data_IF_036119252337
#
_entry.id   IF_036119252337
#
_cell.length_a   1.000
_cell.length_b   1.000
_cell.length_c   1.000
_cell.angle_alpha   90.00
_cell.angle_beta   90.00
_cell.angle_gamma   90.00
#
_symmetry.space_group_name_H-M   'P 1'
#
loop_
_entity.id
_entity.type
_entity.pdbx_description
1 polymer ?
#
# COMPACT_ATOMS: atom_id res chain seq x y z
N UNK A 1 -11.11 -24.54 -5.94
CA UNK A 1 -10.64 -24.41 -6.25
C UNK A 1 -10.13 -23.76 -6.12
N UNK A 2 -10.29 -23.20 -5.58
CA UNK A 2 -10.15 -22.55 -5.82
C UNK A 2 -9.43 -21.82 -5.85
N UNK A 3 -8.77 -21.82 -6.32
CA UNK A 3 -7.90 -22.06 -6.69
C UNK A 3 -7.57 -20.67 -7.05
N UNK A 4 -8.76 -20.42 -7.81
CA UNK A 4 -8.54 -19.69 -7.83
C UNK A 4 -8.36 -18.23 -7.29
N UNK A 5 -8.54 -18.30 -6.11
CA UNK A 5 -7.79 -18.22 -4.84
C UNK A 5 -6.51 -17.58 -5.38
N UNK A 6 -5.87 -18.01 -6.61
CA UNK A 6 -4.44 -17.78 -6.85
C UNK A 6 -4.58 -16.63 -7.29
N UNK A 7 -4.18 -15.48 -6.70
CA UNK A 7 -4.64 -14.45 -7.16
C UNK A 7 -2.83 -13.85 -7.76
N UNK A 8 -2.82 -13.45 -9.00
CA UNK A 8 -1.71 -13.18 -9.71
C UNK A 8 -0.81 -12.28 -9.38
N UNK A 9 -0.56 -12.36 -7.88
CA UNK A 9 0.56 -11.56 -7.40
C UNK A 9 2.09 -10.84 -8.18
N UNK A 10 2.06 -10.13 -8.48
CA UNK A 10 3.52 -9.47 -9.12
C UNK A 10 4.96 -10.05 -8.14
N UNK A 11 5.48 -10.73 -8.80
CA UNK A 11 6.73 -11.10 -7.77
C UNK A 11 7.90 -10.11 -7.62
N UNK A 12 8.62 -10.74 -6.82
CA UNK A 12 10.04 -9.49 -6.77
C UNK A 12 10.64 -10.12 -8.13
N UNK A 13 11.34 -8.87 -8.62
CA UNK A 13 12.04 -8.37 -9.79
C UNK A 13 10.83 -8.51 -10.92
N UNK A 14 9.65 -8.29 -10.87
CA UNK A 14 8.99 -7.98 -11.76
C UNK A 14 8.29 -6.64 -12.09
N UNK A 15 8.21 -5.84 -12.92
CA UNK A 15 7.73 -4.89 -12.92
C UNK A 15 6.72 -4.61 -12.35
N UNK A 16 6.55 -3.71 -11.65
CA UNK A 16 5.59 -3.33 -10.63
C UNK A 16 4.61 -2.69 -11.59
N UNK A 17 2.96 -3.08 -11.68
CA UNK A 17 1.46 -2.67 -12.60
C UNK A 17 1.71 -1.06 -12.10
N UNK A 18 1.56 -0.40 -13.24
CA UNK A 18 1.63 0.86 -12.81
C UNK A 18 -0.11 1.59 -12.65
N UNK A 19 -0.48 2.64 -12.09
CA UNK A 19 -2.05 2.87 -11.75
C UNK A 19 -1.83 4.09 -11.79
N UNK A 20 -3.00 4.83 -11.76
CA UNK A 20 -3.65 6.24 -11.76
C UNK A 20 -4.98 6.43 -10.77
N UNK A 21 -4.52 6.70 -9.70
CA UNK A 21 -5.45 6.70 -8.79
C UNK A 21 -5.60 7.70 -8.00
N UNK A 22 -6.68 8.12 -7.77
CA UNK A 22 -7.29 9.76 -6.58
C UNK A 22 -6.73 9.34 -5.42
N UNK A 23 -6.34 10.89 -5.39
CA UNK A 23 -5.81 10.53 -3.88
C UNK A 23 -6.22 11.40 -2.60
N UNK A 24 -6.32 10.82 -1.20
CA UNK A 24 -6.88 11.77 -0.02
C UNK A 24 -6.98 13.10 -0.20
N UNK A 25 -6.43 13.74 -0.95
CA UNK A 25 -6.19 15.13 -0.74
C UNK A 25 -6.98 15.60 -2.48
N UNK A 26 -7.79 14.65 -3.03
CA UNK A 26 -7.93 15.05 -4.33
C UNK A 26 -7.35 15.60 -5.56
N UNK A 27 -6.27 15.25 -5.26
CA UNK A 27 -5.12 14.89 -6.95
C UNK A 27 -5.04 13.56 -7.27
N UNK A 28 -4.60 13.46 -8.58
CA UNK A 28 -4.48 12.39 -9.27
C UNK A 28 -2.99 11.75 -9.08
N UNK A 29 -2.70 10.48 -8.79
CA UNK A 29 -1.23 10.41 -8.81
C UNK A 29 -1.25 8.44 -9.87
N UNK A 30 0.32 8.49 -10.25
CA UNK A 30 0.33 7.09 -10.84
C UNK A 30 1.99 6.83 -10.40
N UNK A 31 2.15 4.95 -10.29
CA UNK A 31 3.22 4.41 -9.62
C UNK A 31 4.57 5.18 -10.19
N UNK A 32 4.05 5.85 -11.97
CA UNK A 32 5.34 6.40 -12.36
C UNK A 32 6.22 7.61 -12.14
N UNK A 33 5.28 8.31 -10.98
CA UNK A 33 5.23 9.66 -10.61
C UNK A 33 6.47 9.25 -9.45
N UNK A 34 6.50 8.06 -8.92
CA UNK A 34 7.50 7.72 -8.01
C UNK A 34 8.86 7.23 -8.38
N UNK A 35 9.68 7.30 -9.39
CA UNK A 35 10.74 7.04 -10.15
C UNK A 35 11.12 7.74 -9.42
N UNK A 36 12.78 6.93 -9.02
CA UNK A 36 13.73 7.74 -8.59
C UNK A 36 13.75 7.57 -6.85
N UNK A 37 12.52 7.28 -6.63
CA UNK A 37 12.59 6.97 -5.06
C UNK A 37 11.73 5.06 -5.13
N UNK A 38 11.85 5.05 -3.80
CA UNK A 38 11.59 3.49 -3.14
C UNK A 38 9.89 3.88 -2.79
N UNK A 39 9.14 2.83 -3.26
CA UNK A 39 7.81 2.96 -2.72
C UNK A 39 6.99 1.38 -2.00
N UNK A 40 6.74 2.28 -0.97
CA UNK A 40 6.01 1.15 0.19
C UNK A 40 4.51 1.40 0.00
N UNK A 41 4.00 0.15 -1.41
CA UNK A 41 3.04 0.18 -1.43
C UNK A 41 1.58 -0.61 -0.51
N UNK A 42 1.39 -0.13 0.36
CA UNK A 42 0.49 -1.40 1.37
C UNK A 42 -1.23 -0.87 1.57
N UNK A 43 -1.61 -2.08 0.94
CA UNK A 43 -3.31 -2.42 0.35
C UNK A 43 -3.68 -2.50 2.07
N UNK A 44 -4.87 -2.13 2.13
CA UNK A 44 -5.49 -2.83 3.23
C UNK A 44 -6.93 -2.59 3.17
N UNK A 45 -7.83 -3.77 3.87
CA UNK A 45 -9.14 -3.67 3.39
C UNK A 45 -10.26 -2.49 3.75
N UNK A 46 -10.04 -1.70 4.60
CA UNK A 46 -11.17 -0.57 4.79
C UNK A 46 -10.66 0.36 6.52
N UNK A 47 -10.97 1.87 5.55
CA UNK A 47 -10.84 2.85 6.40
C UNK A 47 -11.81 2.97 7.69
N UNK A 48 -11.15 3.18 8.74
CA UNK A 48 -12.13 3.82 9.97
C UNK A 48 -12.24 1.86 10.73
N UNK A 49 -11.25 1.12 10.47
CA UNK A 49 -11.56 -0.16 10.76
C UNK A 49 -10.16 -0.45 12.02
N UNK A 50 -10.29 -1.29 12.81
CA UNK A 50 -9.19 -1.18 14.14
C UNK A 50 -7.88 -1.30 13.47
N UNK A 51 -7.79 -2.69 12.61
CA UNK A 51 -6.50 -3.52 11.95
C UNK A 51 -6.02 -2.01 11.37
N UNK A 52 -6.72 -1.51 10.29
CA UNK A 52 -6.26 -0.74 9.27
C UNK A 52 -5.76 0.57 9.63
N UNK A 53 -6.70 1.04 11.04
CA UNK A 53 -5.72 2.35 12.13
C UNK A 53 -4.94 1.86 12.77
N UNK A 54 -4.53 1.17 13.55
CA UNK A 54 -3.40 0.93 13.89
C UNK A 54 -1.92 0.79 12.77
N UNK A 55 -2.26 0.17 11.63
CA UNK A 55 -1.43 0.06 10.91
C UNK A 55 -0.73 1.21 9.86
N UNK A 56 -2.35 2.30 9.89
CA UNK A 56 -1.61 3.68 9.20
C UNK A 56 -1.10 4.43 10.00
N UNK A 57 -1.52 4.65 11.48
CA UNK A 57 -0.94 5.20 12.79
C UNK A 57 0.14 4.47 12.88
N UNK A 58 0.78 3.18 12.88
CA UNK A 58 2.62 2.91 12.72
C UNK A 58 3.18 3.77 11.61
N UNK A 59 2.63 3.54 10.57
CA UNK A 59 3.23 4.15 9.42
C UNK A 59 3.56 5.60 9.55
N UNK A 60 2.81 6.35 10.37
CA UNK A 60 2.55 7.85 10.26
C UNK A 60 3.64 7.86 11.68
N UNK A 61 3.83 6.97 12.33
CA UNK A 61 4.58 7.23 13.53
C UNK A 61 6.45 6.91 13.10
N UNK A 62 6.51 6.16 12.52
CA UNK A 62 7.59 6.21 11.65
C UNK A 62 7.82 7.13 10.28
N UNK A 63 6.88 7.57 10.10
CA UNK A 63 7.13 8.49 8.35
C UNK A 63 8.53 8.57 8.50
N UNK A 64 9.13 9.68 9.51
CA UNK A 64 10.58 10.04 9.27
C UNK A 64 10.97 9.69 9.10
N UNK A 65 11.20 7.92 9.78
CA UNK A 65 11.88 7.00 9.31
C UNK A 65 12.17 7.01 7.85
N UNK A 66 11.16 6.96 6.95
CA UNK A 66 11.64 6.31 5.92
C UNK A 66 11.76 7.26 5.03
N UNK A 67 11.90 8.91 5.04
CA UNK A 67 12.29 9.50 4.68
C UNK A 67 14.08 9.80 3.93
N UNK A 68 14.93 9.70 5.17
CA UNK A 68 16.17 9.03 4.85
C UNK A 68 16.54 8.03 4.18
N UNK A 69 15.41 7.14 3.69
CA UNK A 69 15.89 6.01 2.97
C UNK A 69 15.12 6.20 1.87
N UNK A 70 14.99 7.83 1.09
CA UNK A 70 14.40 7.97 0.40
C UNK A 70 12.99 6.83 -0.34
N UNK A 71 11.87 6.76 0.84
CA UNK A 71 11.17 5.92 0.87
C UNK A 71 9.78 7.05 0.62
N UNK A 72 8.69 6.42 0.22
CA UNK A 72 7.35 7.10 0.33
C UNK A 72 6.11 6.22 1.05
N UNK A 73 5.64 6.16 1.45
CA UNK A 73 4.33 5.23 2.26
C UNK A 73 3.15 5.77 1.13
N UNK A 74 2.72 4.94 0.45
CA UNK A 74 1.32 4.90 0.00
C UNK A 74 0.43 4.26 0.07
N UNK A 75 -0.85 4.17 0.99
CA UNK A 75 -1.91 3.09 1.51
C UNK A 75 -3.32 3.05 0.42
N UNK A 76 -3.57 2.02 0.05
CA UNK A 76 -5.02 1.75 -0.70
C UNK A 76 -5.60 0.81 -0.25
N UNK A 77 -7.07 1.55 -0.32
CA UNK A 77 -8.10 0.45 -0.39
C UNK A 77 -9.47 0.94 -1.54
N UNK A 78 -9.95 -0.28 -1.70
CA UNK A 78 -11.53 0.43 -2.25
C UNK A 78 -12.68 1.52 -1.69
N UNK A 79 -12.22 2.00 -0.48
CA UNK A 79 -12.67 3.25 -0.18
C UNK A 79 -12.78 4.63 -1.02
N UNK A 80 -13.35 5.56 -1.10
CA UNK A 80 -13.49 6.70 -1.77
C UNK A 80 -12.52 7.55 -1.54
N UNK A 81 -12.22 8.70 -2.17
CA UNK A 81 -11.22 9.70 -1.66
C UNK A 81 -11.84 10.19 -0.63
N UNK A 82 -13.22 10.34 -0.75
CA UNK A 82 -13.61 11.28 0.54
C UNK A 82 -13.61 10.63 2.00
N UNK A 83 -13.69 9.12 1.49
CA UNK A 83 -13.44 8.66 3.31
C UNK A 83 -12.02 8.65 3.64
N UNK A 84 -10.94 8.48 2.45
CA UNK A 84 -9.39 8.51 2.68
C UNK A 84 -9.20 10.41 3.51
N UNK A 85 -9.33 11.11 2.68
CA UNK A 85 -9.36 12.27 3.15
C UNK A 85 -9.79 12.26 4.69
N UNK A 86 -11.65 11.74 4.72
CA UNK A 86 -11.51 11.96 6.58
C UNK A 86 -11.13 10.82 7.10
N UNK A 87 -10.61 10.08 7.10
CA UNK A 87 -9.56 8.97 7.78
C UNK A 87 -8.30 9.78 7.91
N UNK A 88 -7.89 10.81 7.05
CA UNK A 88 -6.48 10.98 7.07
C UNK A 88 -6.77 12.65 8.37
N UNK A 89 -7.70 12.89 8.36
CA UNK A 89 -8.09 13.90 8.78
C UNK A 89 -8.16 13.62 10.50
N UNK A 90 -8.76 12.23 10.91
CA UNK A 90 -8.86 11.58 11.72
C UNK A 90 -7.90 11.68 12.32
N UNK A 91 -6.84 10.74 11.93
CA UNK A 91 -5.85 9.83 12.44
C UNK A 91 -4.70 10.95 12.32
N UNK A 92 -4.99 11.72 12.20
CA UNK A 92 -3.36 12.51 11.51
C UNK A 92 -2.30 12.11 10.66
N UNK A 93 -2.73 11.42 9.44
CA UNK A 93 -1.86 10.74 8.43
C UNK A 93 -1.39 11.60 7.72
N UNK A 94 0.29 12.02 7.36
CA UNK A 94 0.61 13.09 6.41
C UNK A 94 1.03 11.95 5.06
N UNK A 95 1.04 11.09 4.98
CA UNK A 95 1.26 9.98 3.73
C UNK A 95 -0.47 10.08 3.40
N UNK A 96 0.10 9.76 1.84
CA UNK A 96 -1.22 9.43 0.89
C UNK A 96 -2.10 8.45 0.74
N UNK A 97 -3.17 8.79 0.67
CA UNK A 97 -3.90 7.33 1.00
C UNK A 97 -4.50 7.19 -0.40
N UNK A 98 -4.54 6.30 -1.65
CA UNK A 98 -5.25 6.02 -2.57
C UNK A 98 -6.49 5.13 -2.82
N UNK A 99 -7.36 6.19 -3.22
CA UNK A 99 -8.88 5.60 -4.04
C UNK A 99 -8.62 4.13 -4.40
N UNK A 100 -9.04 3.27 -4.65
CA UNK A 100 -9.39 2.11 -5.53
C UNK A 100 -10.94 2.08 -5.60
N UNK A 101 -11.94 2.55 -5.49
CA UNK A 101 -13.21 1.61 -5.87
C UNK A 101 -13.91 1.27 -6.90
N UNK A 102 -12.62 0.76 -7.49
CA UNK A 102 -13.47 -0.35 -8.66
C UNK A 102 -12.21 -1.78 -8.71
N UNK A 103 -11.29 -1.78 -7.41
CA UNK A 103 -10.42 -2.74 -7.06
C UNK A 103 -9.76 -3.34 -8.42
N UNK A 104 -9.78 -1.89 -9.05
CA UNK A 104 -8.36 -1.86 -10.24
C UNK A 104 -7.14 -2.41 -10.63
N UNK A 105 -6.80 -1.53 -8.88
CA UNK A 105 -5.35 -1.23 -8.26
C UNK A 105 -4.86 -2.49 -7.74
N UNK A 106 -6.02 -2.97 -6.75
CA UNK A 106 -6.33 -3.96 -6.38
C UNK A 106 -5.64 -5.35 -6.93
N UNK A 107 -6.43 -5.96 -7.39
CA UNK A 107 -6.83 -6.41 -8.25
C UNK A 107 -5.17 -6.88 -9.31
N UNK A 108 -4.39 -5.53 -10.03
CA UNK A 108 -3.36 -5.67 -10.72
C UNK A 108 -2.33 -6.56 -9.92
N UNK A 109 -2.33 -5.95 -8.49
CA UNK A 109 -1.57 -6.72 -7.38
C UNK A 109 -1.30 -7.89 -6.32
N UNK A 110 -3.04 -8.48 -7.18
CA UNK A 110 -3.45 -9.59 -6.95
C UNK A 110 -4.04 -9.56 -5.32
N UNK A 111 -4.39 -8.55 -4.80
CA UNK A 111 -4.87 -8.41 -3.58
C UNK A 111 -6.08 -7.85 -3.62
N UNK A 112 -7.19 -8.87 -3.79
CA UNK A 112 -8.11 -8.79 -3.67
C UNK A 112 -8.54 -9.69 -2.69
N UNK A 113 -9.87 -9.09 -1.69
CA UNK A 113 -10.46 -10.50 -1.18
C UNK A 113 -11.81 -9.99 -0.92
N UNK A 114 -12.96 -11.19 -0.73
CA UNK A 114 -14.05 -11.13 -0.90
C UNK A 114 -14.37 -11.43 0.57
N UNK A 115 -15.26 -9.97 1.13
CA UNK A 115 -15.59 -9.88 2.31
C UNK A 115 -17.18 -9.89 2.43
N UNK A 116 -18.20 -11.26 2.41
CA UNK A 116 -19.65 -11.21 2.76
C UNK A 116 -19.91 -10.52 1.08
N UNK A 117 -19.42 -10.57 0.31
CA UNK A 117 -19.78 -10.30 -1.14
C UNK A 117 -19.25 -9.08 -1.93
N UNK A 118 -18.65 -8.40 -1.07
CA UNK A 118 -17.79 -7.30 -1.07
C UNK A 118 -16.38 -7.38 -1.71
N UNK A 119 -15.67 -6.74 -2.46
CA UNK A 119 -14.20 -6.84 -2.85
C UNK A 119 -14.01 -5.63 -1.94
N UNK A 120 -12.72 -6.39 -1.05
CA UNK A 120 -11.89 -5.30 -0.44
C UNK A 120 -10.76 -5.89 -0.89
N UNK A 121 -9.97 -4.88 -0.40
CA UNK A 121 -8.23 -5.31 -0.85
C UNK A 121 -7.76 -6.04 0.26
N UNK A 122 -6.59 -6.77 -0.13
CA UNK A 122 -6.23 -7.83 1.02
C UNK A 122 -4.99 -6.91 1.46
N UNK A 123 -4.58 -7.80 2.98
CA UNK A 123 -3.72 -6.52 3.30
C UNK A 123 -2.29 -7.17 3.33
N UNK A 124 -1.67 -6.41 2.08
CA UNK A 124 -0.71 -7.16 1.14
C UNK A 124 0.35 -5.79 1.49
N UNK A 125 1.43 -6.14 1.06
CA UNK A 125 2.67 -4.58 1.05
C UNK A 125 3.75 -5.13 0.28
N UNK A 126 4.05 -4.14 -0.82
CA UNK A 126 4.92 -4.32 -1.77
C UNK A 126 6.06 -3.01 -1.58
N UNK A 127 7.24 -3.48 -1.55
CA UNK A 127 8.50 -2.70 -1.73
C UNK A 127 8.81 -2.23 -3.23
N UNK A 128 9.00 -1.54 -3.64
CA UNK A 128 8.83 -0.71 -5.02
C UNK A 128 9.87 0.26 -5.14
N UNK A 129 11.09 -0.54 -6.36
CA UNK A 129 12.31 0.15 -6.22
C UNK A 129 12.67 1.26 -7.02
N UNK A 130 13.13 2.33 -7.02
CA UNK A 130 13.46 3.43 -8.22
C UNK A 130 13.33 2.99 -9.24
N UNK A 131 13.64 2.05 -9.45
CA UNK A 131 12.86 1.63 -11.13
C UNK A 131 11.66 1.21 -11.76
N UNK A 132 11.22 0.93 -10.54
CA UNK A 132 9.11 0.70 -10.74
C UNK A 132 9.36 -0.70 -10.73
N UNK A 133 10.44 -1.52 -10.09
CA UNK A 133 10.41 -3.17 -10.24
C UNK A 133 9.81 -3.54 -8.11
N UNK A 134 9.42 -4.59 -8.59
CA UNK A 134 9.00 -5.25 -6.89
C UNK A 134 10.26 -5.30 -6.60
N UNK A 135 11.06 -5.15 -5.70
CA UNK A 135 11.71 -5.76 -4.72
C UNK A 135 11.34 -6.49 -2.85
N UNK A 136 10.44 -6.31 -2.87
CA UNK A 136 9.68 -7.14 -2.01
C UNK A 136 8.32 -7.57 -1.75
N UNK A 137 7.93 -8.82 -1.31
CA UNK A 137 6.54 -8.75 -1.33
C UNK A 137 6.18 -9.39 0.40
N UNK A 138 4.89 -8.51 0.74
CA UNK A 138 4.54 -9.13 2.10
C UNK A 138 3.13 -9.32 2.15
N UNK A 139 2.75 -10.47 2.09
CA UNK A 139 1.48 -11.13 2.49
C UNK A 139 0.66 -11.59 4.13
N UNK A 140 -0.95 -11.46 3.72
CA UNK A 140 -1.34 -11.72 5.44
C UNK A 140 -0.37 -10.51 6.17
N UNK A 141 -0.17 -9.71 6.03
CA UNK A 141 0.62 -8.55 7.60
C UNK A 141 -0.41 -8.29 8.49
N UNK A 142 0.20 -8.46 9.21
CA UNK A 142 0.37 -8.46 11.22
C UNK A 142 0.61 -6.66 11.00
N UNK A 143 -0.81 -5.87 11.20
CA UNK A 143 -0.48 -4.29 11.58
C UNK A 143 -0.19 -3.85 12.77
N UNK A 144 0.32 -5.01 13.73
CA UNK A 144 1.15 -4.11 14.97
C UNK A 144 2.73 -4.14 14.67
N UNK A 145 3.01 -4.91 13.57
CA UNK A 145 4.70 -5.01 14.02
C UNK A 145 4.99 -4.75 12.19
N UNK A 146 4.16 -4.18 11.16
CA UNK A 146 4.80 -4.46 10.04
C UNK A 146 5.09 -3.51 9.46
N UNK A 147 4.93 -2.00 10.40
CA UNK A 147 6.09 -0.60 9.94
C UNK A 147 7.53 -1.08 10.24
N UNK A 148 7.63 -1.96 11.42
CA UNK A 148 9.13 -2.29 11.41
C UNK A 148 9.88 -2.83 10.80
N UNK A 149 8.95 -4.11 10.19
CA UNK A 149 9.50 -5.09 9.02
C UNK A 149 9.54 -4.18 8.14
N UNK A 150 8.95 -3.31 7.49
CA UNK A 150 9.15 -2.54 6.42
C UNK A 150 10.49 -2.11 5.91
N UNK A 151 10.39 -1.46 7.71
CA UNK A 151 11.74 -0.76 7.79
C UNK A 151 13.41 -1.03 7.38
N UNK A 152 13.08 -2.54 8.48
CA UNK A 152 14.12 -3.49 8.36
C UNK A 152 14.62 -4.38 6.94
N UNK A 153 13.47 -3.99 5.97
CA UNK A 153 13.31 -4.89 4.61
C UNK A 153 14.04 -3.79 3.81
N UNK A 154 13.93 -2.33 4.05
CA UNK A 154 13.68 -1.40 3.11
C UNK A 154 15.89 -1.14 3.38
N UNK A 155 16.12 -1.14 4.54
CA UNK A 155 17.41 -0.82 5.21
C UNK A 155 18.42 -1.77 4.33
N UNK A 156 17.53 -3.19 4.62
CA UNK A 156 18.51 -4.29 3.93
C UNK A 156 18.70 -4.17 2.19
N UNK A 157 17.76 -4.14 1.60
CA UNK A 157 17.45 -4.09 0.24
C UNK A 157 18.44 -2.75 -0.14
N UNK A 158 18.59 -1.40 0.60
CA UNK A 158 19.59 -0.51 -0.36
C UNK A 158 21.07 -0.44 0.28
N UNK A 159 21.32 -1.56 1.19
CA UNK A 159 22.76 -2.23 1.34
C UNK A 159 23.45 -2.89 0.03
N UNK A 160 22.66 -3.26 -0.87
CA UNK A 160 23.31 -3.95 -1.76
C UNK A 160 23.15 -3.28 -2.69
#
# INVERSE_FOLDING_TARGET
MLGAEKQNQPAAGAAAPDFSLTTSDGSQVSLKDYRGKWVVLYFYPKDFTSGCTLEAKNFQRDLAKFEPLNAVVLGVSVDTAQSHKDFCAKEGLNFKLLADPDAKASTAYGSVMDYKGEKLAARNTFIINPKGEIAKVFTGVKPSEHSDEVLKALAELQKG
#
